data_IF_826026437928
#
_entry.id   IF_826026437928
#
_cell.length_a   1.000
_cell.length_b   1.000
_cell.length_c   1.000
_cell.angle_alpha   90.00
_cell.angle_beta   90.00
_cell.angle_gamma   90.00
#
_symmetry.space_group_name_H-M   'P 1'
#
loop_
_entity.id
_entity.type
_entity.pdbx_description
1 polymer ?
#
# COMPACT_ATOMS: atom_id res chain seq x y z
N UNK A 1 30.43 -56.11 13.93
CA UNK A 1 29.91 -54.85 14.83
C UNK A 1 29.33 -53.90 13.83
N UNK A 2 28.50 -53.16 13.68
CA UNK A 2 27.84 -52.19 12.68
C UNK A 2 28.56 -50.54 13.33
N UNK A 3 28.71 -50.22 11.95
CA UNK A 3 29.43 -48.72 11.82
C UNK A 3 28.33 -47.96 12.48
N UNK A 4 28.34 -47.07 13.22
CA UNK A 4 27.35 -45.88 13.92
C UNK A 4 27.19 -44.90 12.43
N UNK A 5 26.24 -44.46 12.03
CA UNK A 5 25.78 -43.43 11.23
C UNK A 5 25.58 -42.54 11.68
N UNK A 6 26.52 -41.33 11.73
CA UNK A 6 26.18 -40.26 12.65
C UNK A 6 25.11 -39.71 11.84
N UNK A 7 23.78 -38.55 12.04
CA UNK A 7 23.24 -38.06 11.19
C UNK A 7 24.29 -36.40 11.02
N UNK A 8 24.34 -35.89 9.46
CA UNK A 8 24.44 -35.30 8.71
C UNK A 8 22.76 -33.89 9.34
N UNK A 9 23.55 -32.96 10.01
CA UNK A 9 22.81 -31.98 10.31
C UNK A 9 22.77 -31.27 9.11
N UNK A 10 21.77 -31.32 8.42
CA UNK A 10 21.58 -30.64 6.91
C UNK A 10 20.85 -29.01 7.48
N UNK A 11 21.53 -27.80 7.90
CA UNK A 11 20.73 -26.81 7.90
C UNK A 11 20.30 -26.48 6.66
N UNK A 12 19.54 -26.66 6.32
CA UNK A 12 18.27 -25.84 5.64
C UNK A 12 18.20 -24.73 6.31
N UNK A 13 18.94 -23.68 5.97
CA UNK A 13 18.40 -22.38 6.07
C UNK A 13 17.39 -21.71 5.18
N UNK A 14 16.35 -21.74 5.29
CA UNK A 14 15.22 -20.69 4.98
C UNK A 14 15.46 -19.53 5.18
N UNK A 15 15.95 -18.61 4.47
CA UNK A 15 16.05 -17.24 4.44
C UNK A 15 14.73 -16.94 4.29
N UNK A 16 13.56 -16.97 5.35
CA UNK A 16 12.65 -16.20 4.89
C UNK A 16 12.54 -14.88 4.72
N UNK A 17 12.96 -14.25 3.40
CA UNK A 17 13.17 -12.64 2.75
C UNK A 17 11.14 -12.89 3.26
N UNK A 18 11.19 -11.90 4.60
CA UNK A 18 9.93 -10.92 4.98
C UNK A 18 9.91 -10.41 4.26
N UNK A 19 9.12 -10.01 3.61
CA UNK A 19 8.54 -9.44 2.37
C UNK A 19 7.89 -8.13 3.46
N UNK A 20 8.53 -6.82 3.40
CA UNK A 20 8.38 -5.34 4.15
C UNK A 20 6.93 -5.54 3.30
N UNK A 21 5.57 -5.79 4.27
CA UNK A 21 4.70 -5.41 3.84
C UNK A 21 3.93 -3.66 3.66
N UNK A 22 4.63 -3.64 2.47
CA UNK A 22 3.63 -2.20 1.96
C UNK A 22 2.34 -1.75 2.33
N UNK A 23 2.31 -0.86 3.23
CA UNK A 23 0.54 -0.29 3.43
C UNK A 23 -0.22 1.10 1.93
N UNK A 24 -0.81 0.76 1.55
CA UNK A 24 -1.25 1.63 0.47
C UNK A 24 -2.73 2.10 1.55
N UNK A 25 -2.64 3.52 1.33
CA UNK A 25 -3.57 4.63 1.26
C UNK A 25 -4.63 4.98 0.32
N UNK A 26 -5.71 4.20 0.31
CA UNK A 26 -6.75 3.87 -0.67
C UNK A 26 -7.80 4.86 -0.32
N UNK A 27 -8.15 5.54 -1.61
CA UNK A 27 -9.57 6.39 -1.41
C UNK A 27 -10.78 5.87 -2.41
N UNK A 28 -11.72 5.88 -1.99
CA UNK A 28 -13.11 4.87 -2.25
C UNK A 28 -13.68 5.76 -2.88
N UNK A 29 -14.56 5.60 -4.44
CA UNK A 29 -15.69 6.87 -4.49
C UNK A 29 -16.77 6.12 -3.91
N UNK A 30 -17.54 7.55 -3.51
CA UNK A 30 -18.81 7.47 -3.11
C UNK A 30 -19.95 8.27 -4.00
N UNK A 31 -21.06 7.87 -4.12
CA UNK A 31 -22.27 8.54 -4.43
C UNK A 31 -22.42 10.11 -4.41
N UNK A 32 -21.84 10.15 -3.37
CA UNK A 32 -22.92 11.82 -1.99
C UNK A 32 -21.41 13.10 -2.39
N UNK A 33 -20.30 12.88 -3.00
CA UNK A 33 -19.57 13.93 -2.68
C UNK A 33 -19.57 14.42 -3.87
N UNK A 34 -19.00 15.64 -3.93
CA UNK A 34 -18.93 16.10 -5.24
C UNK A 34 -17.48 16.68 -5.28
N UNK A 35 -17.13 16.33 -6.62
CA UNK A 35 -15.60 16.31 -7.29
C UNK A 35 -15.00 17.35 -6.31
N UNK A 36 -15.12 18.76 -6.58
CA UNK A 36 -14.89 19.64 -6.13
C UNK A 36 -14.44 19.87 -4.73
N UNK A 37 -15.11 19.01 -3.51
CA UNK A 37 -15.29 18.65 -2.41
C UNK A 37 -14.10 17.54 -2.28
N UNK A 38 -13.82 16.57 -3.09
CA UNK A 38 -13.10 15.57 -3.08
C UNK A 38 -11.48 16.17 -3.06
N UNK A 39 -11.55 17.11 -4.03
CA UNK A 39 -9.99 17.68 -4.46
C UNK A 39 -10.22 18.65 -3.63
N UNK A 40 -10.58 19.36 -2.45
CA UNK A 40 -10.44 20.32 -1.52
C UNK A 40 -9.55 19.33 -0.42
N UNK A 41 -10.62 18.20 -0.55
CA UNK A 41 -9.88 17.58 0.73
C UNK A 41 -8.19 17.04 0.26
N UNK A 42 -8.41 17.00 -0.89
CA UNK A 42 -7.10 16.07 -1.21
C UNK A 42 -6.23 17.60 -1.25
N UNK A 43 -6.46 18.62 -1.29
CA UNK A 43 -5.19 19.79 -1.15
C UNK A 43 -4.94 20.29 0.21
N UNK A 44 -5.97 19.99 1.28
CA UNK A 44 -6.32 20.42 2.61
C UNK A 44 -5.59 19.05 3.53
N UNK A 45 -5.90 17.82 3.05
CA UNK A 45 -5.43 16.93 4.48
C UNK A 45 -4.10 16.41 3.36
N UNK A 46 -3.88 16.37 2.08
CA UNK A 46 -3.25 15.76 1.93
C UNK A 46 -1.59 16.19 1.09
N UNK A 47 -1.94 17.84 1.75
CA UNK A 47 -1.15 19.03 0.80
C UNK A 47 -1.00 18.89 -0.68
N UNK A 48 -1.48 17.93 -1.88
CA UNK A 48 -1.91 17.92 -2.97
C UNK A 48 -2.08 19.21 -3.49
N UNK A 49 -0.78 19.80 -4.86
CA UNK A 49 -1.34 20.53 -5.76
C UNK A 49 -2.62 20.31 -6.34
N UNK A 50 -3.10 21.36 -6.97
CA UNK A 50 -4.43 21.72 -7.47
C UNK A 50 -4.28 20.19 -8.85
N UNK A 51 -3.53 20.25 -9.62
CA UNK A 51 -3.07 19.29 -10.46
C UNK A 51 -3.57 17.89 -10.16
N UNK A 52 -2.57 17.70 -9.21
CA UNK A 52 -2.54 16.38 -8.41
C UNK A 52 -3.65 15.87 -7.64
N UNK A 53 -4.14 17.23 -7.20
CA UNK A 53 -5.73 16.59 -6.68
C UNK A 53 -6.95 16.32 -7.63
N UNK A 54 -7.09 17.01 -8.85
CA UNK A 54 -7.62 16.51 -9.88
C UNK A 54 -7.65 15.52 -10.74
N UNK A 55 -6.51 14.89 -10.94
CA UNK A 55 -5.98 13.80 -11.22
C UNK A 55 -6.38 12.84 -10.64
N UNK A 56 -6.33 12.59 -9.17
CA UNK A 56 -6.85 11.54 -8.08
C UNK A 56 -8.17 11.82 -7.88
N UNK A 57 -9.04 12.59 -8.00
CA UNK A 57 -10.15 13.05 -7.94
C UNK A 57 -11.02 12.10 -9.56
N UNK A 58 -10.36 12.05 -10.60
CA UNK A 58 -10.94 11.59 -11.85
C UNK A 58 -10.80 10.54 -11.67
N UNK A 59 -9.50 9.65 -10.52
CA UNK A 59 -9.36 8.03 -10.87
C UNK A 59 -10.02 7.95 -9.96
N UNK A 60 -10.43 8.52 -8.64
CA UNK A 60 -11.25 7.95 -7.73
C UNK A 60 -12.75 7.86 -8.47
N UNK A 61 -13.65 8.66 -9.45
CA UNK A 61 -14.51 8.73 -9.85
C UNK A 61 -14.99 7.85 -11.13
N UNK A 62 -13.61 7.72 -12.02
CA UNK A 62 -13.75 6.66 -13.30
C UNK A 62 -13.75 5.34 -12.49
N UNK A 63 -12.55 4.97 -11.88
CA UNK A 63 -12.35 3.42 -11.30
C UNK A 63 -12.77 3.55 -10.31
N UNK A 64 -13.27 4.52 -9.59
CA UNK A 64 -13.99 3.65 -8.22
C UNK A 64 -13.11 4.03 -6.79
N UNK A 65 -11.55 4.17 -7.07
CA UNK A 65 -10.66 4.04 -6.32
C UNK A 65 -9.51 4.98 -6.76
N UNK A 66 -8.65 5.30 -5.83
CA UNK A 66 -7.17 5.56 -6.09
C UNK A 66 -6.01 5.67 -4.81
N UNK A 67 -4.70 5.33 -5.11
CA UNK A 67 -4.48 4.82 -4.38
C UNK A 67 -3.37 6.58 -4.35
N UNK A 68 -3.61 7.10 -2.92
CA UNK A 68 -2.43 8.46 -2.70
C UNK A 68 -1.24 8.04 -1.94
N UNK A 69 -1.04 6.87 -1.43
CA UNK A 69 0.36 6.52 -0.95
C UNK A 69 0.89 5.73 -0.62
N UNK A 70 1.94 4.71 -0.50
CA UNK A 70 2.67 3.54 -0.64
C UNK A 70 3.75 3.44 0.06
N UNK A 71 3.66 2.69 1.63
CA UNK A 71 4.86 2.97 1.89
C UNK A 71 4.81 1.94 3.50
N UNK A 72 5.93 1.59 4.21
CA UNK A 72 5.62 1.39 5.87
C UNK A 72 4.42 2.01 6.54
N UNK A 73 4.11 1.01 7.25
CA UNK A 73 2.88 1.28 8.73
C UNK A 73 2.94 2.55 9.74
N UNK A 74 4.32 3.50 9.09
CA UNK A 74 4.10 5.18 9.82
C UNK A 74 3.75 5.73 9.63
N UNK A 75 2.63 5.85 10.06
CA UNK A 75 1.38 7.04 10.15
C UNK A 75 0.99 7.80 9.10
N UNK A 76 0.10 7.11 8.25
CA UNK A 76 -1.10 7.63 7.71
C UNK A 76 -1.72 8.73 7.77
#
# INVERSE_FOLDING_TARGET
MPDQVSPTIIEDTDIETQLTQAWKVVVLNDPVNLMNYVVMVFRKVFGFAEQKAIKHMKEVHELGKSILWVGEREQA
#
